data_IF_871306828169
#
_entry.id   IF_871306828169
#
_cell.length_a   1.000
_cell.length_b   1.000
_cell.length_c   1.000
_cell.angle_alpha   90.00
_cell.angle_beta   90.00
_cell.angle_gamma   90.00
#
_symmetry.space_group_name_H-M   'P 1'
#
loop_
_entity.id
_entity.type
_entity.pdbx_description
1 polymer ?
#
# COMPACT_ATOMS: atom_id res chain seq x y z
N UNK A 1 -1.60 10.86 -26.35
CA UNK A 1 -2.76 10.79 -24.72
C UNK A 1 -0.94 10.31 -23.90
N UNK A 2 -1.06 11.45 -23.22
CA UNK A 2 0.11 11.27 -21.76
C UNK A 2 -0.51 9.97 -21.19
N UNK A 3 -0.08 8.86 -20.71
CA UNK A 3 -0.37 7.80 -19.64
C UNK A 3 -0.11 8.07 -18.46
N UNK A 4 -0.93 8.24 -17.31
CA UNK A 4 -0.17 8.49 -15.72
C UNK A 4 0.05 7.23 -15.51
N UNK A 5 0.94 6.71 -14.98
CA UNK A 5 1.40 5.53 -14.48
C UNK A 5 1.49 6.06 -12.95
N UNK A 6 0.07 5.71 -12.08
CA UNK A 6 -0.12 5.62 -10.53
C UNK A 6 0.83 4.03 -10.53
N UNK A 7 1.85 4.73 -9.14
CA UNK A 7 2.12 3.73 -8.43
C UNK A 7 2.10 3.24 -7.12
N UNK A 8 1.07 2.75 -6.95
CA UNK A 8 0.57 2.28 -5.33
C UNK A 8 1.22 2.32 -4.33
N UNK A 9 2.00 1.41 -4.86
CA UNK A 9 3.25 0.91 -3.50
C UNK A 9 4.23 2.31 -2.90
N UNK A 10 4.50 2.92 -3.68
CA UNK A 10 5.25 4.44 -3.05
C UNK A 10 4.42 5.38 -2.03
N UNK A 11 2.74 5.41 -2.42
CA UNK A 11 2.14 5.94 -1.60
C UNK A 11 1.81 4.92 -0.17
N UNK A 12 1.46 3.11 -0.32
CA UNK A 12 1.62 2.39 0.49
C UNK A 12 2.81 2.93 1.51
N UNK A 13 4.10 2.89 1.05
CA UNK A 13 5.46 2.78 1.35
C UNK A 13 5.31 4.60 2.19
N UNK A 14 5.39 5.26 1.38
CA UNK A 14 5.01 6.63 2.33
C UNK A 14 3.93 7.22 3.69
N UNK A 15 3.20 6.31 3.38
CA UNK A 15 1.87 5.83 4.11
C UNK A 15 2.64 5.46 5.42
N UNK A 16 2.95 4.68 5.33
CA UNK A 16 4.29 3.62 6.24
C UNK A 16 4.82 4.36 7.32
N UNK A 17 5.59 5.15 6.32
CA UNK A 17 7.13 6.39 6.83
C UNK A 17 6.70 7.12 7.84
N UNK A 18 5.60 8.01 7.00
CA UNK A 18 4.51 8.97 7.89
C UNK A 18 3.61 8.58 9.31
N UNK A 19 3.16 7.10 9.41
CA UNK A 19 2.91 6.51 10.09
C UNK A 19 4.13 6.02 11.68
N UNK A 20 5.21 5.51 11.18
CA UNK A 20 6.32 5.90 12.08
C UNK A 20 7.40 6.76 12.65
N UNK A 21 6.81 7.85 11.83
CA UNK A 21 7.09 9.60 12.47
C UNK A 21 6.07 9.39 13.38
N UNK A 22 4.86 9.40 13.20
CA UNK A 22 3.55 9.74 14.18
C UNK A 22 3.57 8.68 15.69
N UNK A 23 4.45 7.84 15.38
CA UNK A 23 4.37 7.04 16.15
C UNK A 23 5.49 7.57 17.04
N UNK A 24 6.74 7.83 16.75
CA UNK A 24 7.79 8.34 17.24
C UNK A 24 7.55 9.70 18.36
N UNK A 25 7.07 10.48 17.38
CA UNK A 25 6.24 11.70 18.25
C UNK A 25 5.58 11.93 19.00
N UNK A 26 4.55 10.56 19.55
CA UNK A 26 3.64 9.84 20.28
C UNK A 26 4.27 9.20 21.39
N UNK A 27 5.58 8.74 21.13
CA UNK A 27 6.28 8.07 22.41
C UNK A 27 7.21 9.50 22.72
N UNK A 28 7.66 10.11 22.30
CA UNK A 28 8.76 11.16 22.47
C UNK A 28 8.14 12.24 23.57
N UNK A 29 6.44 12.87 23.07
CA UNK A 29 5.55 13.44 23.68
C UNK A 29 5.28 13.05 25.18
N UNK A 30 4.57 11.75 24.93
CA UNK A 30 4.74 10.25 26.51
C UNK A 30 5.87 10.53 27.44
N UNK A 31 6.90 10.62 26.51
CA UNK A 31 8.34 10.56 27.92
C UNK A 31 8.43 11.75 28.45
N UNK A 32 8.26 12.69 27.73
CA UNK A 32 8.39 14.47 27.87
C UNK A 32 6.72 15.02 29.06
N UNK A 33 5.92 14.42 28.92
CA UNK A 33 4.69 14.57 29.51
C UNK A 33 4.55 14.75 31.17
N UNK A 34 4.92 14.23 31.88
CA UNK A 34 4.94 13.85 33.43
C UNK A 34 6.12 14.64 33.86
N UNK A 35 7.20 14.94 33.57
CA UNK A 35 8.13 16.10 34.08
C UNK A 35 7.68 17.32 33.19
N UNK A 36 7.09 18.21 32.53
CA UNK A 36 6.60 19.23 32.01
C UNK A 36 5.39 19.63 32.57
N UNK A 37 4.15 18.79 32.92
CA UNK A 37 3.33 19.14 33.09
C UNK A 37 2.95 19.02 34.84
N UNK A 38 4.34 18.91 35.68
CA UNK A 38 4.08 18.74 36.58
C UNK A 38 5.64 19.12 37.08
N UNK A 39 5.79 20.60 36.81
CA UNK A 39 7.03 21.22 37.35
C UNK A 39 7.65 21.59 38.45
N UNK A 40 7.92 21.12 39.63
CA UNK A 40 8.21 21.51 40.97
C UNK A 40 8.60 22.76 41.48
N UNK A 41 8.36 23.52 41.96
CA UNK A 41 8.56 24.90 42.33
C UNK A 41 10.46 24.84 42.75
N UNK A 42 11.16 26.35 42.34
CA UNK A 42 12.80 25.77 42.30
C UNK A 42 12.96 26.41 43.93
N UNK A 43 11.90 26.81 44.77
CA UNK A 43 12.48 27.42 46.08
C UNK A 43 10.68 27.42 46.70
N UNK A 44 10.56 27.41 47.98
CA UNK A 44 9.05 27.59 49.14
C UNK A 44 8.59 29.26 48.66
N UNK A 45 8.91 30.05 47.79
CA UNK A 45 8.36 31.46 47.70
C UNK A 45 7.47 31.53 46.57
N UNK A 46 6.53 32.63 46.15
CA UNK A 46 5.30 32.23 45.86
C UNK A 46 5.78 32.38 44.19
N UNK A 47 6.91 33.09 44.06
CA UNK A 47 7.23 33.67 42.77
C UNK A 47 7.92 32.20 42.04
N UNK A 48 8.55 31.47 42.61
CA UNK A 48 8.68 30.20 42.41
C UNK A 48 7.70 29.10 42.30
N UNK A 49 6.45 29.28 42.79
CA UNK A 49 5.44 28.62 42.51
C UNK A 49 4.79 29.48 41.27
N UNK A 50 4.55 30.14 41.11
CA UNK A 50 3.73 30.97 40.20
C UNK A 50 4.53 30.54 38.78
N UNK A 51 5.79 30.54 39.06
CA UNK A 51 6.71 30.31 37.65
C UNK A 51 6.42 28.58 37.01
N UNK A 52 6.75 27.85 38.31
CA UNK A 52 6.01 26.41 38.17
C UNK A 52 5.04 26.32 37.18
N UNK A 53 3.86 26.76 37.96
CA UNK A 53 2.75 26.73 37.82
C UNK A 53 1.97 27.23 36.36
N UNK A 54 2.85 28.45 35.32
CA UNK A 54 3.04 28.80 34.53
C UNK A 54 3.35 27.29 33.20
N UNK A 55 4.80 27.07 33.86
CA UNK A 55 5.24 26.13 32.78
C UNK A 55 4.43 24.79 32.68
N UNK A 56 3.88 24.78 33.89
CA UNK A 56 3.06 23.08 34.43
C UNK A 56 1.52 23.39 33.04
N UNK A 57 1.18 24.82 33.57
CA UNK A 57 -0.07 25.06 32.85
C UNK A 57 0.08 25.34 30.75
N UNK A 58 1.40 25.54 30.59
CA UNK A 58 1.63 25.61 28.90
C UNK A 58 1.85 23.87 28.91
N UNK A 59 2.33 23.17 29.98
CA UNK A 59 2.49 22.02 29.05
C UNK A 59 1.53 21.18 29.23
N UNK A 60 0.19 21.86 29.42
CA UNK A 60 -0.93 20.56 29.78
C UNK A 60 -1.72 21.49 28.50
N UNK A 61 -1.57 22.60 28.03
CA UNK A 61 -2.24 22.79 26.46
C UNK A 61 -1.61 22.05 25.36
N UNK A 62 -0.13 22.26 25.84
CA UNK A 62 0.76 21.82 24.48
C UNK A 62 0.00 20.40 24.45
N UNK A 63 -0.04 19.79 25.55
CA UNK A 63 -0.04 18.34 25.16
C UNK A 63 -1.94 17.83 24.76
N UNK A 64 -2.75 18.65 24.94
CA UNK A 64 -3.80 19.00 24.21
C UNK A 64 -3.72 19.02 22.98
N UNK A 65 -2.88 20.14 22.59
CA UNK A 65 -2.73 20.16 21.15
C UNK A 65 -2.42 18.81 20.36
N UNK A 66 -0.98 18.32 21.32
CA UNK A 66 -0.60 17.09 20.78
C UNK A 66 -1.85 15.79 20.52
N UNK A 67 -2.69 16.04 21.14
CA UNK A 67 -3.97 15.02 21.13
C UNK A 67 -4.57 15.03 19.32
N UNK A 68 -5.00 16.51 19.19
CA UNK A 68 -5.41 17.04 18.09
C UNK A 68 -4.50 16.30 16.87
N UNK A 69 -3.24 16.71 16.80
CA UNK A 69 -2.23 16.72 16.38
C UNK A 69 -1.91 14.95 15.70
N UNK A 70 -1.85 14.20 16.64
CA UNK A 70 -2.16 12.66 16.58
C UNK A 70 -3.64 12.15 15.57
N UNK A 71 -4.56 12.53 16.46
CA UNK A 71 -6.07 11.72 15.55
C UNK A 71 -5.81 12.96 14.10
N UNK A 72 -5.21 13.89 13.74
CA UNK A 72 -5.29 14.27 12.31
C UNK A 72 -4.03 13.78 11.85
N UNK A 73 -2.68 13.76 12.43
CA UNK A 73 -2.15 12.25 11.61
C UNK A 73 -2.47 11.06 11.34
N UNK A 74 -3.13 10.75 12.46
CA UNK A 74 -3.98 9.14 11.98
C UNK A 74 -5.01 8.85 10.84
N UNK A 75 -5.69 10.26 10.92
CA UNK A 75 -6.49 10.54 9.34
C UNK A 75 -5.95 10.68 8.21
N UNK A 76 -4.78 11.39 8.18
CA UNK A 76 -3.56 11.29 7.01
C UNK A 76 -3.14 10.35 6.44
N UNK A 77 -2.63 9.36 7.39
CA UNK A 77 -2.28 7.69 7.37
C UNK A 77 -3.73 7.01 6.70
N UNK A 78 -4.47 7.24 6.80
CA UNK A 78 -5.64 6.50 6.79
C UNK A 78 -6.22 6.99 5.00
N UNK A 79 -6.57 8.16 4.96
CA UNK A 79 -6.49 8.55 3.42
C UNK A 79 -5.83 8.26 2.84
N UNK A 80 -4.01 8.63 2.66
CA UNK A 80 -2.99 7.91 2.11
C UNK A 80 -3.16 6.51 2.18
N UNK A 81 -3.61 6.12 2.64
CA UNK A 81 -3.63 4.11 2.68
C UNK A 81 -4.72 4.02 1.42
N UNK A 82 -6.42 4.79 1.87
CA UNK A 82 -7.69 4.53 0.95
C UNK A 82 -7.19 5.23 -0.59
N UNK A 83 -6.34 5.57 -0.96
CA UNK A 83 -6.01 6.67 -2.34
C UNK A 83 -5.29 5.62 -2.61
N UNK A 84 -3.84 5.13 -2.18
CA UNK A 84 -3.40 4.15 -2.49
C UNK A 84 -4.30 2.96 -3.33
N UNK A 85 -5.29 2.44 -2.55
CA UNK A 85 -6.27 1.60 -2.58
C UNK A 85 -7.36 1.62 -3.74
N UNK A 86 -8.16 3.27 -4.24
CA UNK A 86 -8.55 3.03 -5.02
C UNK A 86 -8.11 3.08 -6.10
N UNK A 87 -6.38 3.93 -6.21
CA UNK A 87 -5.64 3.42 -7.32
C UNK A 87 -5.59 2.39 -7.84
N UNK A 88 -5.15 0.88 -7.40
CA UNK A 88 -5.07 -0.63 -7.25
C UNK A 88 -5.71 -0.74 -7.81
N UNK A 89 -7.07 -0.39 -7.05
CA UNK A 89 -8.32 -0.95 -7.68
C UNK A 89 -8.59 -0.85 -9.33
N UNK A 90 -8.51 0.70 -9.81
CA UNK A 90 -8.81 1.10 -10.78
C UNK A 90 -8.08 0.61 -11.94
N UNK A 91 -6.21 0.10 -11.71
CA UNK A 91 -5.30 -0.43 -12.23
C UNK A 91 -5.71 -1.82 -12.66
N UNK A 92 -6.13 -2.61 -11.41
CA UNK A 92 -6.77 -4.20 -11.64
C UNK A 92 -8.06 -4.27 -12.51
N UNK A 93 -9.05 -3.48 -12.53
CA UNK A 93 -10.38 -2.98 -13.27
C UNK A 93 -9.77 -2.75 -14.68
N UNK A 94 -8.93 -1.89 -14.90
CA UNK A 94 -8.86 -1.67 -16.34
C UNK A 94 -7.84 -2.51 -17.14
N UNK A 95 -7.08 -3.70 -16.22
CA UNK A 95 -6.24 -5.14 -16.64
C UNK A 95 -7.11 -6.02 -17.24
N UNK A 96 -8.20 -6.17 -16.08
CA UNK A 96 -9.13 -7.22 -16.28
C UNK A 96 -9.80 -7.40 -17.10
N UNK A 97 -10.58 -6.43 -18.32
CA UNK A 97 -10.96 -6.55 -19.38
C UNK A 97 -10.67 -7.02 -20.47
N UNK A 98 -9.33 -6.26 -20.61
CA UNK A 98 -8.20 -6.58 -21.43
C UNK A 98 -7.70 -8.16 -21.40
N UNK A 99 -7.54 -8.99 -20.90
CA UNK A 99 -6.84 -10.04 -20.20
C UNK A 99 -8.16 -11.17 -20.79
N UNK A 100 -9.57 -11.03 -20.36
CA UNK A 100 -10.52 -11.34 -20.81
C UNK A 100 -10.99 -11.48 -21.69
N UNK A 101 -10.91 -10.51 -22.92
CA UNK A 101 -10.79 -10.44 -24.27
C UNK A 101 -10.00 -11.20 -24.96
N UNK A 102 -8.91 -10.94 -24.58
CA UNK A 102 -7.45 -11.69 -25.22
C UNK A 102 -7.77 -12.99 -25.10
N UNK A 103 -8.45 -13.59 -23.73
CA UNK A 103 -8.18 -14.95 -23.18
C UNK A 103 -9.65 -15.20 -24.02
N UNK A 104 -10.99 -14.61 -24.18
CA UNK A 104 -11.85 -15.30 -25.24
C UNK A 104 -11.34 -15.23 -26.67
N UNK A 105 -10.91 -14.35 -27.26
CA UNK A 105 -10.47 -13.94 -28.43
C UNK A 105 -9.65 -15.48 -28.69
N UNK A 106 -8.68 -15.53 -27.93
CA UNK A 106 -7.12 -16.86 -28.39
C UNK A 106 -8.49 -18.04 -28.04
N UNK A 107 -9.46 -18.42 -27.19
CA UNK A 107 -10.59 -19.55 -26.89
C UNK A 107 -11.26 -19.39 -28.41
N UNK A 108 -11.91 -18.83 -29.13
CA UNK A 108 -12.45 -18.43 -30.55
C UNK A 108 -11.09 -19.14 -31.39
N UNK A 109 -10.27 -18.83 -31.43
CA UNK A 109 -9.27 -19.03 -32.67
C UNK A 109 -8.85 -20.69 -32.47
N UNK A 110 -8.58 -20.58 -31.45
CA UNK A 110 -7.83 -22.32 -30.60
C UNK A 110 -9.01 -23.07 -31.23
N UNK A 111 -10.48 -23.07 -30.78
CA UNK A 111 -11.44 -23.46 -30.85
C UNK A 111 -11.40 -25.07 -31.84
N UNK A 112 -11.08 -24.40 -33.20
CA UNK A 112 -11.01 -25.40 -34.56
C UNK A 112 -9.77 -26.29 -34.45
N UNK A 113 -8.74 -26.08 -34.03
CA UNK A 113 -7.82 -26.83 -33.73
C UNK A 113 -7.58 -27.58 -32.73
N UNK A 114 -7.80 -27.25 -31.75
CA UNK A 114 -8.34 -28.01 -30.41
C UNK A 114 -9.19 -29.41 -30.57
N UNK A 115 -10.18 -28.73 -31.10
CA UNK A 115 -11.28 -29.87 -31.55
C UNK A 115 -10.53 -30.82 -32.71
N UNK A 116 -10.00 -30.40 -33.81
CA UNK A 116 -8.95 -31.50 -34.68
C UNK A 116 -7.99 -31.86 -34.54
N UNK A 117 -6.90 -31.13 -33.48
CA UNK A 117 -5.82 -31.28 -33.42
C UNK A 117 -5.37 -31.66 -32.06
N UNK A 118 -6.41 -31.28 -30.91
CA UNK A 118 -5.83 -31.16 -29.18
C UNK A 118 -4.95 -30.35 -29.09
N UNK A 119 -4.95 -29.33 -30.30
CA UNK A 119 -3.61 -28.44 -29.43
C UNK A 119 -4.12 -27.06 -29.87
N UNK A 120 -4.11 -26.22 -29.02
CA UNK A 120 -3.98 -24.88 -29.58
C UNK A 120 -3.16 -23.86 -30.69
N UNK A 121 -3.73 -22.73 -31.71
CA UNK A 121 -2.70 -22.39 -32.43
C UNK A 121 -1.81 -21.39 -31.89
N UNK A 122 -2.77 -20.91 -31.25
CA UNK A 122 -1.22 -19.44 -30.76
C UNK A 122 -1.99 -19.76 -29.01
N UNK A 123 -0.52 -19.90 -28.45
CA UNK A 123 -0.68 -20.24 -26.98
C UNK A 123 1.15 -20.89 -26.60
N UNK A 124 1.25 -21.09 -25.67
CA UNK A 124 2.26 -21.94 -25.04
C UNK A 124 1.48 -23.22 -25.38
N UNK A 125 3.11 -23.93 -25.81
CA UNK A 125 2.42 -25.34 -25.87
C UNK A 125 2.28 -26.21 -24.77
N UNK A 126 1.42 -28.07 -24.55
CA UNK A 126 1.30 -28.54 -23.40
C UNK A 126 2.22 -28.49 -22.36
N UNK A 127 2.14 -28.16 -21.45
CA UNK A 127 3.50 -28.29 -20.29
C UNK A 127 3.71 -30.17 -20.16
N UNK A 128 5.05 -29.93 -19.65
CA UNK A 128 5.92 -31.79 -19.76
C UNK A 128 5.11 -32.25 -18.70
N UNK A 129 4.98 -33.33 -18.73
CA UNK A 129 4.63 -34.09 -17.16
C UNK A 129 4.95 -33.94 -15.97
N UNK A 130 4.34 -33.85 -15.01
CA UNK A 130 5.26 -33.28 -13.81
C UNK A 130 5.82 -34.37 -12.98
N UNK A 131 6.93 -34.31 -12.83
CA UNK A 131 8.36 -34.95 -11.94
C UNK A 131 8.79 -35.78 -13.10
N UNK A 132 8.82 -35.83 -14.49
CA UNK A 132 9.83 -36.62 -15.30
C UNK A 132 10.63 -35.47 -16.16
N UNK A 133 10.96 -34.22 -15.66
CA UNK A 133 12.18 -33.39 -16.32
C UNK A 133 11.82 -33.12 -18.11
N UNK A 134 10.40 -33.71 -18.57
CA UNK A 134 10.13 -33.44 -19.88
C UNK A 134 9.84 -31.89 -20.74
N UNK A 135 10.41 -31.50 -21.14
CA UNK A 135 10.36 -30.17 -22.02
C UNK A 135 8.98 -30.14 -22.29
N UNK A 136 8.12 -28.92 -22.00
CA UNK A 136 6.81 -28.71 -22.52
C UNK A 136 6.73 -28.81 -24.37
N UNK A 137 5.93 -29.21 -25.17
CA UNK A 137 6.21 -29.56 -26.20
C UNK A 137 6.42 -28.35 -27.10
N UNK A 138 7.01 -28.18 -27.97
CA UNK A 138 7.38 -26.32 -28.56
C UNK A 138 5.93 -26.80 -29.56
N UNK A 139 5.75 -25.30 -29.81
CA UNK A 139 4.89 -25.10 -30.89
C UNK A 139 4.90 -25.67 -32.33
N UNK A 140 4.88 -26.67 -32.99
CA UNK A 140 5.10 -27.28 -34.45
C UNK A 140 4.22 -26.53 -35.12
N UNK A 141 5.00 -26.09 -36.06
CA UNK A 141 4.35 -25.65 -37.51
C UNK A 141 3.12 -26.38 -37.89
N UNK A 142 1.68 -26.46 -38.13
CA UNK A 142 0.93 -26.94 -38.40
C UNK A 142 1.56 -27.37 -40.15
N UNK A 143 1.32 -29.32 -40.59
CA UNK A 143 1.85 -29.52 -41.53
C UNK A 143 1.00 -28.79 -43.10
N UNK A 144 1.72 -28.06 -43.60
CA UNK A 144 1.23 -27.61 -44.44
C UNK A 144 0.67 -28.94 -45.83
N UNK A 145 -0.07 -29.69 -45.27
CA UNK A 145 -0.43 -30.73 -46.89
C UNK A 145 -0.64 -29.99 -48.00
N UNK A 146 0.47 -30.16 -49.42
CA UNK A 146 0.26 -29.80 -50.14
C UNK A 146 -0.61 -30.80 -51.22
#
# INVERSE_FOLDING_TARGET
MSFVIAAPGFVTEAAASIAGIGSSMVAANRAAAASTTGVMAAAGDEVSAAVAAVFSGQAREYQALVAQAEAFHAQLVQALNGTAGAYAATEAASTSPLVTLLDDALGVINLPTEVLVGRPLIGNGANGAPGTGQAGAPLAPLPISG
#
